data_IF_351347399571
#
_entry.id   IF_351347399571
#
_cell.length_a   1.000
_cell.length_b   1.000
_cell.length_c   1.000
_cell.angle_alpha   90.00
_cell.angle_beta   90.00
_cell.angle_gamma   90.00
#
_symmetry.space_group_name_H-M   'P 1'
#
loop_
_entity.id
_entity.type
_entity.pdbx_description
1 polymer ?
#
# COMPACT_ATOMS: atom_id res chain seq x y z
N UNK A 1 -8.34 -15.36 8.54
CA UNK A 1 -8.07 -16.60 7.89
C UNK A 1 -9.83 -17.25 7.89
N UNK A 2 -10.67 -17.07 8.54
CA UNK A 2 -11.58 -17.78 8.39
C UNK A 2 -12.93 -16.82 7.33
N UNK A 3 -12.55 -15.98 7.29
CA UNK A 3 -13.22 -14.42 6.40
C UNK A 3 -12.88 -14.99 5.43
N UNK A 4 -11.34 -14.99 5.16
CA UNK A 4 -10.47 -15.72 3.75
C UNK A 4 -11.15 -16.86 3.21
N UNK A 5 -11.28 -17.87 3.65
CA UNK A 5 -12.35 -19.16 3.58
C UNK A 5 -13.66 -19.35 3.07
N UNK A 6 -14.40 -18.15 4.24
CA UNK A 6 -15.87 -18.16 3.67
C UNK A 6 -16.13 -17.43 2.26
N UNK A 7 -15.21 -16.44 1.90
CA UNK A 7 -14.92 -15.78 0.85
C UNK A 7 -14.68 -16.98 -0.75
N UNK A 8 -13.92 -17.50 -0.55
CA UNK A 8 -13.58 -18.38 -1.20
C UNK A 8 -14.81 -19.25 -1.35
N UNK A 9 -15.32 -20.07 -0.55
CA UNK A 9 -16.64 -21.14 -0.61
C UNK A 9 -17.68 -20.23 -1.23
N UNK A 10 -17.89 -19.11 -0.94
CA UNK A 10 -18.83 -18.06 -1.53
C UNK A 10 -18.50 -17.98 -3.51
N UNK A 11 -17.68 -18.45 -3.43
CA UNK A 11 -16.75 -18.18 -4.90
C UNK A 11 -16.75 -16.55 -5.06
N UNK A 12 -16.53 -15.53 -4.10
CA UNK A 12 -16.19 -14.27 -4.27
C UNK A 12 -14.59 -14.04 -4.13
N UNK A 13 -14.01 -15.28 -4.25
CA UNK A 13 -12.18 -15.36 -4.24
C UNK A 13 -11.90 -16.40 -5.33
N UNK A 14 -11.27 -16.73 -6.50
CA UNK A 14 -10.54 -17.60 -6.44
C UNK A 14 -9.37 -18.35 -5.81
N UNK A 15 -9.03 -19.27 -5.83
CA UNK A 15 -8.19 -19.83 -5.04
C UNK A 15 -6.81 -18.95 -5.29
N UNK A 16 -5.99 -18.77 -5.64
CA UNK A 16 -4.80 -18.26 -6.16
C UNK A 16 -5.28 -16.83 -5.41
N UNK A 17 -6.18 -15.86 -5.03
CA UNK A 17 -6.57 -14.98 -4.61
C UNK A 17 -6.55 -15.34 -2.81
N UNK A 18 -7.41 -16.08 -2.54
CA UNK A 18 -7.24 -16.56 -0.96
C UNK A 18 -6.01 -17.24 -0.39
N UNK A 19 -4.83 -17.84 -1.37
CA UNK A 19 -3.30 -18.47 -1.25
C UNK A 19 -2.50 -16.89 -0.89
N UNK A 20 -2.98 -16.19 -1.45
CA UNK A 20 -2.24 -15.03 -1.76
C UNK A 20 -2.74 -14.31 -0.54
N UNK A 21 -4.09 -13.84 -0.22
CA UNK A 21 -4.10 -13.58 0.99
C UNK A 21 -3.82 -14.61 2.55
N UNK A 22 -3.99 -15.62 2.52
CA UNK A 22 -3.33 -16.28 3.63
C UNK A 22 -2.29 -16.19 3.57
N UNK A 23 -1.27 -16.20 2.59
CA UNK A 23 0.53 -15.77 2.85
C UNK A 23 0.73 -14.32 3.03
N UNK A 24 -0.54 -13.55 3.87
CA UNK A 24 -0.35 -11.76 4.19
C UNK A 24 -0.24 -11.03 2.32
N UNK A 25 -0.20 -11.32 1.87
CA UNK A 25 0.12 -10.44 0.46
C UNK A 25 -1.50 -9.75 0.79
N UNK A 26 -1.80 -8.56 0.54
CA UNK A 26 -2.79 -7.74 -0.18
C UNK A 26 -2.67 -7.25 -1.67
N UNK A 27 -3.62 -7.79 -2.55
CA UNK A 27 -3.87 -7.16 -3.80
C UNK A 27 -4.71 -6.30 -4.21
N UNK A 28 -4.58 -4.96 -4.48
CA UNK A 28 -5.60 -4.07 -4.79
C UNK A 28 -5.65 -4.10 -6.39
N UNK A 29 -7.33 -4.12 -6.99
CA UNK A 29 -7.64 -3.86 -7.92
C UNK A 29 -8.22 -2.57 -8.45
N UNK A 30 -6.63 -2.00 -9.31
CA UNK A 30 -6.80 -0.86 -9.84
C UNK A 30 -7.73 -1.16 -10.83
N UNK A 31 -9.10 -0.87 -11.34
CA UNK A 31 -10.18 -1.10 -12.19
C UNK A 31 -10.33 0.10 -12.70
N UNK A 32 -9.74 0.80 -13.81
CA UNK A 32 -10.05 2.82 -14.09
C UNK A 32 -9.63 2.63 -15.63
N UNK A 33 -10.55 3.23 -16.47
CA UNK A 33 -10.69 4.03 -17.33
C UNK A 33 -9.32 4.95 -17.05
N UNK A 34 -8.13 5.29 -16.96
CA UNK A 34 -7.41 6.02 -16.06
C UNK A 34 -7.21 7.22 -17.19
N UNK A 35 -7.76 8.53 -17.20
CA UNK A 35 -6.76 9.73 -17.63
C UNK A 35 -5.73 9.99 -17.30
N UNK A 36 -4.98 9.31 -16.15
CA UNK A 36 -4.00 9.02 -15.53
C UNK A 36 -3.09 8.02 -16.09
N UNK A 37 -3.51 7.30 -17.25
CA UNK A 37 -2.79 6.10 -17.42
C UNK A 37 -2.65 6.05 -19.50
N UNK A 38 -2.16 7.47 -19.80
CA UNK A 38 -2.85 7.07 -20.97
C UNK A 38 -2.26 6.61 -22.07
N UNK A 39 -1.16 5.79 -21.43
CA UNK A 39 -0.49 4.57 -22.29
C UNK A 39 -0.39 3.27 -21.82
N UNK A 40 -1.96 3.01 -21.24
CA UNK A 40 -2.04 2.05 -20.49
C UNK A 40 -1.13 0.82 -20.17
N UNK A 41 -0.20 0.94 -19.70
CA UNK A 41 0.68 0.44 -18.64
C UNK A 41 -0.05 0.02 -17.29
N UNK A 42 -1.00 0.41 -16.89
CA UNK A 42 -1.75 0.10 -16.02
C UNK A 42 -1.47 -1.57 -15.52
N UNK A 43 -0.81 -2.13 -15.15
CA UNK A 43 -0.48 -3.78 -14.37
C UNK A 43 -1.52 -4.17 -13.77
N UNK A 44 -1.84 -4.86 -14.67
CA UNK A 44 -2.57 -5.73 -13.69
C UNK A 44 -2.48 -6.22 -12.18
N UNK A 45 -2.91 -5.82 -10.74
CA UNK A 45 -2.72 -6.00 -9.36
C UNK A 45 -1.25 -5.70 -9.07
N UNK A 46 -1.40 -5.06 -8.83
CA UNK A 46 -0.44 -4.43 -7.74
C UNK A 46 -0.50 -5.05 -6.37
N UNK A 47 0.70 -5.87 -5.70
CA UNK A 47 0.49 -6.60 -4.86
C UNK A 47 1.35 -6.36 -3.33
N UNK A 48 1.06 -6.23 -2.55
CA UNK A 48 1.86 -5.78 -0.88
C UNK A 48 1.93 -6.77 -0.47
N UNK A 49 3.38 -7.01 0.17
CA UNK A 49 3.21 -8.23 1.46
C UNK A 49 3.51 -7.29 2.60
N UNK A 50 1.95 -7.14 3.26
CA UNK A 50 1.98 -7.10 4.73
C UNK A 50 2.87 -7.69 5.63
N UNK A 51 3.45 -8.68 5.28
CA UNK A 51 3.61 -9.92 6.17
C UNK A 51 5.37 -10.22 6.24
N UNK A 52 5.97 -8.99 5.30
CA UNK A 52 7.52 -8.55 5.01
C UNK A 52 8.15 -8.69 6.05
N UNK A 53 7.69 -7.86 7.16
CA UNK A 53 8.16 -7.22 7.93
C UNK A 53 8.43 -8.56 9.34
N UNK A 54 7.85 -9.25 9.54
CA UNK A 54 7.62 -10.48 10.19
C UNK A 54 8.25 -11.33 9.85
N UNK A 55 8.66 -11.31 8.07
CA UNK A 55 9.42 -12.57 7.73
C UNK A 55 10.69 -12.11 7.60
N UNK A 56 11.23 -11.15 7.36
CA UNK A 56 12.54 -10.63 6.94
C UNK A 56 13.12 -9.06 7.76
N UNK A 57 12.08 -8.70 8.97
CA UNK A 57 12.80 -7.69 9.79
C UNK A 57 12.34 -6.58 9.06
N UNK A 58 12.51 -6.40 7.89
CA UNK A 58 12.13 -4.54 7.33
C UNK A 58 11.10 -4.72 6.30
N UNK A 59 10.10 -3.74 6.87
CA UNK A 59 8.80 -3.87 6.02
C UNK A 59 8.98 -3.30 4.37
N UNK A 60 7.88 -3.64 4.31
CA UNK A 60 7.67 -3.43 2.61
C UNK A 60 7.15 -2.14 2.16
N UNK A 61 8.25 -1.66 1.78
CA UNK A 61 8.57 0.18 0.54
C UNK A 61 7.69 -0.22 -0.63
N UNK A 62 6.84 1.02 -1.12
CA UNK A 62 6.05 1.22 -2.15
C UNK A 62 7.24 1.96 -3.36
N UNK A 63 7.26 1.75 -4.33
CA UNK A 63 8.21 1.95 -5.38
C UNK A 63 7.26 2.61 -6.15
N UNK A 64 7.48 4.49 -6.03
CA UNK A 64 6.32 4.93 -6.89
C UNK A 64 6.49 4.75 -8.51
N UNK A 65 7.80 5.26 -8.76
CA UNK A 65 8.29 5.34 -10.29
C UNK A 65 8.06 3.85 -10.97
N UNK A 66 7.36 4.36 -12.31
CA UNK A 66 6.75 3.12 -13.13
C UNK A 66 5.41 3.63 -12.69
N UNK A 67 4.69 3.59 -12.03
CA UNK A 67 3.78 3.21 -11.60
C UNK A 67 2.69 4.54 -11.28
N UNK A 68 1.00 4.53 -11.72
CA UNK A 68 0.56 5.60 -11.96
C UNK A 68 0.20 6.52 -10.52
N UNK A 69 0.05 7.51 -10.45
CA UNK A 69 -0.46 7.86 -9.17
C UNK A 69 -1.90 7.35 -8.49
N UNK A 70 -2.85 6.85 -8.79
CA UNK A 70 -4.02 6.12 -8.56
C UNK A 70 -3.18 4.72 -8.21
N UNK A 71 -2.35 3.88 -8.59
CA UNK A 71 -1.80 2.68 -8.18
C UNK A 71 -1.35 2.74 -7.25
N UNK A 72 -0.28 3.73 -7.14
CA UNK A 72 0.21 3.99 -5.63
C UNK A 72 -0.10 4.41 -4.83
N UNK A 73 -1.29 5.47 -5.03
CA UNK A 73 -2.52 5.82 -3.21
C UNK A 73 -3.36 4.20 -3.27
N UNK A 74 -3.68 3.93 -4.23
CA UNK A 74 -4.24 2.13 -3.86
C UNK A 74 -3.22 1.49 -3.36
N UNK A 75 -2.08 1.10 -3.34
CA UNK A 75 -1.22 0.37 -2.65
C UNK A 75 -1.06 0.84 -1.23
N UNK A 76 -0.47 2.22 -0.89
CA UNK A 76 -0.55 3.26 0.36
C UNK A 76 -1.70 3.24 0.96
N UNK A 77 -2.95 2.84 0.91
CA UNK A 77 -4.09 2.48 1.33
C UNK A 77 -4.42 1.43 2.09
N UNK A 78 -3.65 0.13 1.44
CA UNK A 78 -3.68 -1.21 1.42
C UNK A 78 -2.49 -1.25 2.30
N UNK A 79 -1.55 -0.67 2.58
CA UNK A 79 -0.26 -0.70 3.48
C UNK A 79 -0.91 -0.61 5.13
N UNK A 80 -1.51 1.07 4.92
CA UNK A 80 -1.73 1.74 6.04
C UNK A 80 -2.90 0.54 6.83
N UNK A 81 -4.17 -0.40 5.64
CA UNK A 81 -4.86 -0.60 6.04
C UNK A 81 -4.23 -1.90 7.29
N UNK A 82 -3.44 -2.18 6.26
CA UNK A 82 -3.14 -3.33 7.02
C UNK A 82 -2.04 -3.89 7.65
N UNK A 83 -1.03 -2.72 7.98
CA UNK A 83 0.30 -2.69 8.53
C UNK A 83 -0.08 -1.36 9.34
N UNK A 84 -0.57 -0.62 9.70
CA UNK A 84 -0.70 1.13 9.93
C UNK A 84 0.06 2.02 9.41
N UNK A 85 1.18 1.43 8.55
CA UNK A 85 2.31 2.40 7.64
C UNK A 85 1.91 2.76 6.64
N UNK A 86 2.51 3.02 5.64
CA UNK A 86 2.96 3.13 4.29
C UNK A 86 4.26 4.13 4.09
N UNK A 87 5.16 3.66 3.30
CA UNK A 87 6.13 4.18 3.27
C UNK A 87 6.84 4.20 1.26
N UNK A 88 5.98 5.45 1.22
CA UNK A 88 6.23 5.58 -0.51
C UNK A 88 7.85 6.62 -0.91
N UNK A 89 7.97 5.51 -1.80
CA UNK A 89 9.51 5.99 -2.29
C UNK A 89 9.61 6.23 -3.86
N UNK A 90 10.22 7.40 -4.55
CA UNK A 90 10.45 7.90 -5.91
C UNK A 90 9.34 8.70 -6.25
N UNK A 91 8.65 9.24 -5.09
CA UNK A 91 7.02 9.94 -5.35
C UNK A 91 7.65 11.51 -6.08
N UNK A 92 6.99 11.72 -6.98
CA UNK A 92 7.09 13.07 -7.77
C UNK A 92 5.84 13.91 -7.06
N UNK A 93 5.69 15.14 -7.56
CA UNK A 93 4.85 16.05 -6.51
C UNK A 93 3.27 15.03 -7.00
N UNK A 94 2.73 15.22 -8.72
CA UNK A 94 1.26 14.62 -8.04
C UNK A 94 1.32 13.46 -7.70
N UNK A 95 2.02 12.27 -7.45
CA UNK A 95 1.73 10.84 -6.94
C UNK A 95 1.85 11.47 -5.67
N UNK A 96 2.63 12.32 -4.68
CA UNK A 96 2.72 12.74 -3.35
C UNK A 96 1.37 13.24 -3.00
N UNK A 97 1.09 14.33 -4.08
CA UNK A 97 -0.29 14.61 -3.86
C UNK A 97 -1.80 14.10 -3.62
N UNK A 98 -1.37 12.80 -4.80
CA UNK A 98 -2.83 11.53 -4.78
C UNK A 98 -2.82 10.73 -3.42
N UNK A 99 -1.25 10.22 -3.57
CA UNK A 99 -1.35 9.69 -1.91
C UNK A 99 -1.90 10.31 -0.98
N UNK A 100 -1.74 11.53 -0.66
CA UNK A 100 -2.11 12.12 0.22
C UNK A 100 -3.41 12.65 0.28
N UNK A 101 -4.18 12.66 -0.90
CA UNK A 101 -5.89 13.37 -0.94
C UNK A 101 -6.44 11.69 -0.38
N UNK A 102 -5.98 10.80 -1.22
CA UNK A 102 -6.53 9.42 -1.36
C UNK A 102 -6.29 8.91 0.24
N UNK A 103 -5.51 9.35 1.09
CA UNK A 103 -4.87 8.57 2.44
C UNK A 103 -6.22 8.80 3.04
N UNK A 104 -6.21 10.68 3.26
CA UNK A 104 -7.08 11.28 3.90
C UNK A 104 -8.40 11.23 3.82
N UNK A 105 -9.08 10.63 2.50
CA UNK A 105 -10.34 10.51 2.56
C UNK A 105 -10.42 8.53 2.98
N UNK A 106 -9.68 7.75 2.75
CA UNK A 106 -10.22 6.64 2.82
C UNK A 106 -9.08 6.63 4.82
N UNK A 107 -9.03 6.93 5.44
CA UNK A 107 -8.39 6.81 6.51
C UNK A 107 -8.36 8.11 7.57
N UNK A 108 -9.31 7.80 8.06
CA UNK A 108 -9.29 9.58 9.60
C UNK A 108 -8.24 9.33 10.11
N UNK A 109 -7.61 10.62 10.50
CA UNK A 109 -6.44 10.68 11.05
C UNK A 109 -5.32 10.19 10.37
N UNK A 110 -5.16 9.37 9.30
CA UNK A 110 -3.56 9.54 8.72
C UNK A 110 -3.30 10.04 8.99
N UNK A 111 -1.77 10.20 9.56
CA UNK A 111 -0.50 11.30 9.08
C UNK A 111 -0.20 11.07 7.79
N UNK A 112 0.55 12.16 7.07
CA UNK A 112 0.96 11.81 6.06
C UNK A 112 1.91 13.17 5.98
N UNK A 113 3.28 12.60 5.69
CA UNK A 113 4.27 13.35 5.53
C UNK A 113 5.17 13.16 4.18
N UNK A 114 5.65 14.32 4.20
CA UNK A 114 6.37 14.12 2.63
C UNK A 114 7.45 14.96 3.07
N UNK A 115 8.92 14.26 2.25
CA UNK A 115 10.07 14.66 2.14
C UNK A 115 10.24 15.11 0.96
N UNK A 116 10.26 16.29 0.22
CA UNK A 116 10.28 16.52 -1.10
C UNK A 116 11.61 16.40 -1.71
N UNK A 117 13.01 16.48 -0.91
CA UNK A 117 14.18 16.32 -1.21
C UNK A 117 14.51 14.50 -1.60
N UNK A 118 14.42 13.95 -0.52
CA UNK A 118 14.00 12.32 -0.64
C UNK A 118 13.58 11.77 -1.83
N UNK A 119 11.73 12.39 -2.28
CA UNK A 119 11.02 12.12 -2.86
C UNK A 119 10.05 10.74 -2.08
N UNK A 120 10.23 11.01 -0.71
CA UNK A 120 9.37 9.92 -0.07
C UNK A 120 8.05 10.47 0.19
N UNK A 121 6.94 9.58 0.67
CA UNK A 121 5.79 9.96 1.57
C UNK A 121 5.69 8.73 2.69
N UNK A 122 5.83 9.36 4.30
CA UNK A 122 5.42 8.17 5.01
C UNK A 122 4.02 8.85 5.15
N UNK A 123 3.34 7.92 5.10
CA UNK A 123 1.77 7.59 5.71
C UNK A 123 1.48 6.73 7.59
N UNK A 124 1.16 7.54 8.32
CA UNK A 124 0.91 6.41 9.81
C UNK A 124 -0.57 6.73 10.43
N UNK A 125 -0.76 5.51 10.66
CA UNK A 125 -2.21 5.85 11.25
C UNK A 125 -2.02 6.22 12.85
N UNK A 126 -2.98 6.56 13.34
CA UNK A 126 -2.54 7.29 15.18
C UNK A 126 -2.48 6.32 15.88
N UNK A 127 -2.88 4.81 15.34
CA UNK A 127 -2.26 4.03 16.61
C UNK A 127 -0.88 2.75 16.08
N UNK A 128 -0.73 3.62 15.07
CA UNK A 128 0.75 2.67 14.83
C UNK A 128 1.96 3.08 15.94
N UNK A 129 2.46 1.74 16.38
CA UNK A 129 3.86 2.14 16.87
C UNK A 129 4.83 1.56 16.70
N UNK A 130 6.32 3.06 15.95
CA UNK A 130 7.19 2.89 15.09
C UNK A 130 8.50 1.86 16.39
N UNK A 131 8.85 1.20 15.49
CA UNK A 131 9.90 0.64 16.55
C UNK A 131 11.16 1.31 16.88
N UNK A 132 11.38 0.92 18.40
CA UNK A 132 12.20 1.02 18.86
C UNK A 132 13.68 1.14 18.58
N UNK A 133 14.57 1.64 18.08
CA UNK A 133 16.21 1.04 18.07
C UNK A 133 16.60 2.34 19.14
N UNK A 134 17.72 1.56 19.44
CA UNK A 134 18.34 2.05 20.27
C UNK A 134 19.53 2.10 19.75
N UNK A 135 19.57 4.14 19.18
CA UNK A 135 20.49 4.79 18.26
C UNK A 135 21.75 5.24 18.93
N UNK A 136 22.65 4.44 19.90
CA UNK A 136 23.26 4.85 21.21
C UNK A 136 24.61 3.58 20.99
N UNK A 137 24.93 3.92 19.13
CA UNK A 137 26.18 3.54 18.32
C UNK A 137 27.06 4.24 17.65
#
# INVERSE_FOLDING_TARGET
>A
MRDTLEALAAGELSPAEAESRLRGYATTDVSGDDEDDPDGRTRRHARFDAARETRRGIPEGIYAAGKTPAETAALAATAVETTGRALVTRADDRTAGRVRSYLRAASPGVTVDRDTRARTVLAETPTFDPPRVDADV
#
